data_IF_441199250850
#
_entry.id   IF_441199250850
#
_cell.length_a   1.000
_cell.length_b   1.000
_cell.length_c   1.000
_cell.angle_alpha   90.00
_cell.angle_beta   90.00
_cell.angle_gamma   90.00
#
_symmetry.space_group_name_H-M   'P 1'
#
loop_
_entity.id
_entity.type
_entity.pdbx_description
1 polymer ?
#
# COMPACT_ATOMS: atom_id res chain seq x y z
N UNK A 1 -29.16 -37.17 26.99
CA UNK A 1 -29.73 -36.84 25.99
C UNK A 1 -30.08 -34.83 26.30
N UNK A 2 -31.00 -34.40 27.35
CA UNK A 2 -31.37 -33.03 27.17
C UNK A 2 -30.35 -32.89 27.85
N UNK A 3 -29.36 -32.87 29.07
CA UNK A 3 -28.11 -32.21 29.23
C UNK A 3 -26.71 -31.87 28.36
N UNK A 4 -27.41 -32.71 27.48
CA UNK A 4 -26.18 -32.65 26.01
C UNK A 4 -27.06 -31.65 24.65
N UNK A 5 -27.79 -31.62 24.96
CA UNK A 5 -28.52 -29.86 24.18
C UNK A 5 -28.18 -29.00 24.91
N UNK A 6 -28.08 -29.01 25.98
CA UNK A 6 -28.17 -27.30 26.69
C UNK A 6 -26.40 -27.32 26.98
N UNK A 7 -25.42 -28.08 26.80
CA UNK A 7 -24.02 -27.29 26.80
C UNK A 7 -23.84 -27.58 25.29
N UNK A 8 -24.71 -27.59 24.46
CA UNK A 8 -24.53 -27.07 22.64
C UNK A 8 -24.92 -25.82 22.76
N UNK A 9 -25.93 -25.21 23.18
CA UNK A 9 -26.32 -23.93 23.30
C UNK A 9 -26.12 -23.10 23.85
N UNK A 10 -25.11 -23.11 24.98
CA UNK A 10 -23.83 -22.00 25.19
C UNK A 10 -22.94 -22.03 24.72
N UNK A 11 -22.43 -22.59 23.95
CA UNK A 11 -21.23 -22.47 22.54
C UNK A 11 -21.68 -21.23 22.16
N UNK A 12 -22.88 -21.97 21.62
CA UNK A 12 -23.64 -20.36 20.54
C UNK A 12 -23.49 -19.31 21.18
N UNK A 13 -23.04 -18.89 22.33
CA UNK A 13 -23.66 -17.44 23.07
C UNK A 13 -22.52 -17.03 23.51
N UNK A 14 -21.14 -17.41 22.72
CA UNK A 14 -19.72 -16.59 23.12
C UNK A 14 -20.04 -15.71 21.60
N UNK A 15 -19.80 -14.11 21.74
CA UNK A 15 -19.62 -13.71 20.51
C UNK A 15 -18.54 -13.51 20.56
N UNK A 16 -18.28 -13.96 19.00
CA UNK A 16 -16.96 -13.95 18.46
C UNK A 16 -16.77 -12.19 18.03
N UNK A 17 -15.64 -11.73 19.03
CA UNK A 17 -15.32 -10.27 18.51
C UNK A 17 -14.23 -10.84 17.57
N UNK A 18 -14.84 -10.14 16.31
CA UNK A 18 -14.17 -10.45 15.01
C UNK A 18 -13.50 -9.04 15.22
N UNK A 19 -11.71 -9.34 15.67
CA UNK A 19 -10.65 -8.21 15.23
C UNK A 19 -10.49 -8.51 13.50
N UNK A 20 -10.58 -7.28 12.95
CA UNK A 20 -10.54 -6.81 11.69
C UNK A 20 -8.57 -6.83 11.98
N UNK A 21 -7.50 -7.78 11.35
CA UNK A 21 -6.43 -7.71 11.18
C UNK A 21 -6.03 -6.98 9.77
N UNK A 22 -6.03 -6.00 9.50
CA UNK A 22 -5.73 -4.95 8.34
C UNK A 22 -4.28 -5.54 8.51
N UNK A 23 -3.97 -5.91 7.01
CA UNK A 23 -2.55 -6.68 6.74
C UNK A 23 -2.22 -5.38 5.50
N UNK A 24 -1.14 -4.40 5.84
CA UNK A 24 -0.18 -3.71 4.73
C UNK A 24 0.50 -2.88 5.56
N UNK A 25 1.45 -2.22 4.60
CA UNK A 25 2.19 -0.99 4.77
C UNK A 25 1.58 0.37 5.71
N UNK A 26 2.28 0.87 5.71
CA UNK A 26 1.54 2.58 6.54
C UNK A 26 2.55 3.31 6.34
N UNK A 27 1.98 5.18 5.77
CA UNK A 27 2.86 6.14 5.38
C UNK A 27 2.55 6.63 6.51
N UNK A 28 1.82 6.16 7.93
CA UNK A 28 1.92 7.26 8.82
C UNK A 28 3.17 7.21 9.46
N UNK A 29 3.50 8.47 9.70
CA UNK A 29 4.74 9.09 10.73
C UNK A 29 3.96 9.58 12.10
N UNK A 30 4.44 9.24 13.27
CA UNK A 30 4.37 9.86 14.57
C UNK A 30 4.14 11.10 14.79
N UNK A 31 4.40 11.96 14.33
CA UNK A 31 4.34 13.54 14.58
C UNK A 31 4.34 14.69 14.01
N UNK A 32 4.57 14.31 12.07
CA UNK A 32 4.46 15.41 11.27
C UNK A 32 3.16 15.64 10.22
N UNK A 33 2.46 14.79 10.69
CA UNK A 33 1.08 14.82 9.88
C UNK A 33 1.10 13.88 8.92
N UNK A 34 0.82 13.79 7.36
CA UNK A 34 0.65 12.46 6.33
C UNK A 34 1.73 12.75 5.53
N UNK A 35 2.86 12.34 5.25
CA UNK A 35 4.03 12.44 4.37
C UNK A 35 3.38 12.49 3.40
N UNK A 36 4.34 13.50 1.90
CA UNK A 36 3.93 13.05 0.59
C UNK A 36 4.77 12.55 0.10
N UNK A 37 4.75 11.50 -0.55
CA UNK A 37 5.06 10.91 -1.84
C UNK A 37 6.79 11.37 -1.81
N UNK A 38 7.88 11.41 -1.89
CA UNK A 38 9.20 11.31 -1.83
C UNK A 38 9.77 10.93 -3.05
N UNK A 39 8.80 10.09 -3.86
CA UNK A 39 8.88 9.41 -5.26
C UNK A 39 9.96 10.19 -6.71
N UNK A 40 10.85 9.68 -6.64
CA UNK A 40 11.54 10.23 -7.87
C UNK A 40 11.36 9.85 -9.10
N UNK A 41 10.63 11.14 -10.14
CA UNK A 41 10.75 10.46 -11.43
C UNK A 41 12.03 10.74 -12.10
N UNK A 42 12.55 9.85 -12.68
CA UNK A 42 13.61 9.70 -13.59
C UNK A 42 13.61 10.78 -14.87
N UNK A 43 14.55 10.98 -15.14
CA UNK A 43 14.95 12.01 -16.58
C UNK A 43 14.62 10.97 -17.82
N UNK A 44 13.81 11.19 -18.71
CA UNK A 44 14.03 10.50 -19.94
C UNK A 44 15.12 10.78 -20.94
N UNK A 45 15.71 10.08 -21.53
CA UNK A 45 16.67 10.34 -22.39
C UNK A 45 16.27 10.94 -23.21
N UNK A 46 16.97 12.01 -23.89
CA UNK A 46 17.10 12.91 -25.43
C UNK A 46 17.64 11.82 -26.31
N UNK A 47 16.58 11.89 -27.49
CA UNK A 47 16.20 11.18 -28.58
C UNK A 47 16.51 11.58 -29.52
N UNK A 48 18.51 11.78 -30.52
CA UNK A 48 19.16 12.79 -30.97
C UNK A 48 17.95 12.72 -32.75
N UNK A 49 17.68 13.47 -33.26
CA UNK A 49 17.28 13.25 -34.44
C UNK A 49 18.29 12.24 -35.65
N UNK A 50 19.40 11.74 -35.55
CA UNK A 50 20.16 11.03 -36.08
C UNK A 50 21.21 10.45 -34.90
N UNK A 51 21.73 9.31 -35.77
CA UNK A 51 22.70 8.56 -35.26
C UNK A 51 23.61 8.25 -36.36
N UNK A 52 25.10 8.61 -36.39
CA UNK A 52 25.83 8.61 -37.10
C UNK A 52 26.80 7.53 -37.07
N UNK A 53 26.68 6.59 -36.28
CA UNK A 53 27.42 5.32 -35.90
C UNK A 53 26.63 4.47 -35.05
N UNK A 54 27.32 3.24 -34.96
CA UNK A 54 26.55 1.64 -33.94
C UNK A 54 26.78 2.58 -32.93
N UNK A 55 28.10 3.17 -32.78
CA UNK A 55 28.09 3.50 -31.25
C UNK A 55 27.48 4.60 -30.23
N UNK A 56 26.70 5.47 -30.93
CA UNK A 56 25.66 6.39 -30.49
C UNK A 56 24.72 5.58 -30.07
N UNK A 57 24.33 4.65 -31.06
CA UNK A 57 23.05 4.08 -31.22
C UNK A 57 23.30 3.00 -29.69
N UNK A 58 24.04 2.53 -29.77
CA UNK A 58 24.43 1.30 -28.88
C UNK A 58 24.34 1.73 -27.10
N UNK A 59 24.97 3.42 -26.82
CA UNK A 59 25.19 4.09 -26.08
C UNK A 59 23.47 4.81 -26.00
N UNK A 60 22.49 5.00 -26.39
CA UNK A 60 21.53 5.80 -26.14
C UNK A 60 20.31 4.75 -25.94
N UNK A 61 20.62 3.16 -26.42
CA UNK A 61 19.80 1.88 -25.80
C UNK A 61 20.32 1.98 -24.35
N UNK A 62 21.34 1.88 -24.41
CA UNK A 62 21.97 1.81 -22.53
C UNK A 62 21.20 3.19 -21.74
N UNK A 63 21.38 4.07 -22.29
CA UNK A 63 20.75 4.90 -21.45
C UNK A 63 18.92 5.11 -21.31
N UNK A 64 18.06 4.28 -22.40
CA UNK A 64 16.78 3.88 -22.55
C UNK A 64 16.68 3.35 -21.71
N UNK A 65 17.52 1.70 -21.60
CA UNK A 65 17.42 0.60 -20.04
C UNK A 65 17.25 1.14 -19.11
N UNK A 66 18.90 1.97 -18.69
CA UNK A 66 18.64 2.46 -17.58
C UNK A 66 17.52 3.17 -16.90
N UNK A 67 16.94 4.38 -18.05
CA UNK A 67 15.70 5.16 -17.81
C UNK A 67 14.63 3.89 -17.29
N UNK A 68 14.41 3.01 -18.18
CA UNK A 68 13.22 2.15 -18.11
C UNK A 68 13.34 1.59 -16.61
N UNK A 69 14.58 0.89 -16.37
CA UNK A 69 14.81 0.21 -14.94
C UNK A 69 14.25 1.04 -13.75
N UNK A 70 14.50 2.70 -14.10
CA UNK A 70 14.51 3.97 -13.06
C UNK A 70 12.69 3.92 -12.85
N UNK A 71 12.35 3.74 -14.04
CA UNK A 71 10.97 4.60 -14.68
C UNK A 71 9.91 3.13 -13.48
N UNK A 72 10.33 1.92 -13.89
CA UNK A 72 9.79 0.57 -13.12
C UNK A 72 10.01 0.80 -11.52
N UNK A 73 11.05 1.54 -11.26
CA UNK A 73 11.30 1.61 -9.57
C UNK A 73 10.51 2.92 -9.01
N UNK A 74 10.39 3.63 -9.96
CA UNK A 74 9.75 4.83 -9.34
C UNK A 74 8.12 4.27 -9.58
N UNK A 75 7.50 4.05 -10.74
CA UNK A 75 6.03 3.69 -10.42
C UNK A 75 5.90 2.74 -9.39
N UNK A 76 6.67 1.63 -8.96
CA UNK A 76 6.68 0.52 -7.82
C UNK A 76 6.42 1.51 -6.51
N UNK A 77 7.62 2.59 -6.46
CA UNK A 77 7.22 3.29 -4.84
C UNK A 77 6.24 4.28 -4.57
N UNK A 78 5.50 4.55 -5.74
CA UNK A 78 4.42 5.23 -6.10
C UNK A 78 3.40 4.44 -5.92
N UNK A 79 3.49 2.96 -5.96
CA UNK A 79 2.27 2.35 -5.92
C UNK A 79 2.31 2.00 -4.39
N UNK A 80 3.59 1.71 -4.13
CA UNK A 80 3.19 1.37 -2.46
C UNK A 80 3.16 2.27 -1.78
N UNK A 81 3.37 3.38 -1.88
CA UNK A 81 2.99 4.63 -1.25
C UNK A 81 1.39 4.62 -1.37
N UNK A 82 0.90 4.41 -2.60
CA UNK A 82 -0.99 4.63 -2.28
C UNK A 82 -1.46 3.35 -2.17
N UNK A 83 -1.08 2.64 -2.02
CA UNK A 83 -1.24 1.40 -1.48
C UNK A 83 -1.55 1.15 0.17
N UNK A 84 -0.31 1.82 0.75
CA UNK A 84 0.00 2.42 2.46
C UNK A 84 -1.15 3.05 2.36
N UNK A 85 -1.15 4.43 2.06
CA UNK A 85 -2.76 5.50 1.97
C UNK A 85 -3.80 4.76 2.01
N UNK A 86 -4.51 3.93 1.11
CA UNK A 86 -5.30 3.21 1.37
C UNK A 86 -5.31 2.19 2.45
N UNK A 87 -4.59 1.42 2.54
CA UNK A 87 -4.34 0.71 3.88
C UNK A 87 -4.58 1.48 5.54
N UNK A 88 -4.00 3.08 5.36
CA UNK A 88 -4.05 4.06 6.67
C UNK A 88 -5.71 4.36 6.32
N UNK A 89 -6.39 4.76 5.55
CA UNK A 89 -7.63 5.29 5.31
C UNK A 89 -8.76 4.48 6.06
N UNK A 90 -8.38 3.37 5.89
CA UNK A 90 -9.07 1.84 6.39
C UNK A 90 -8.89 1.87 7.62
N UNK A 91 -7.44 1.80 8.69
CA UNK A 91 -7.56 1.77 10.13
C UNK A 91 -8.13 2.78 10.34
N UNK A 92 -8.11 4.12 10.06
CA UNK A 92 -8.75 5.17 10.31
C UNK A 92 -10.16 5.22 10.61
N UNK A 93 -10.75 4.80 9.39
CA UNK A 93 -12.43 4.36 9.47
C UNK A 93 -12.74 3.17 10.76
N UNK A 94 -12.09 2.25 10.51
CA UNK A 94 -12.33 1.23 11.59
C UNK A 94 -11.95 1.79 13.11
N UNK A 95 -10.87 2.53 13.66
CA UNK A 95 -10.61 2.88 14.55
C UNK A 95 -11.82 4.42 15.20
N UNK A 96 -12.34 5.09 14.17
CA UNK A 96 -13.59 5.42 13.93
C UNK A 96 -14.80 4.89 14.66
N UNK A 97 -15.20 3.71 14.06
CA UNK A 97 -16.28 2.88 14.26
C UNK A 97 -16.16 2.32 15.48
N UNK A 98 -14.94 1.94 15.89
CA UNK A 98 -14.51 1.28 17.14
C UNK A 98 -15.07 2.39 18.32
N UNK A 99 -14.70 3.77 18.35
CA UNK A 99 -14.96 4.65 19.28
C UNK A 99 -16.41 5.03 19.37
N UNK A 100 -17.00 5.26 18.38
CA UNK A 100 -18.78 5.37 17.99
C UNK A 100 -19.61 4.01 18.87
N UNK A 101 -18.82 3.17 18.43
CA UNK A 101 -19.74 2.05 18.97
C UNK A 101 -19.53 1.48 20.60
N UNK A 102 -18.22 1.97 21.15
CA UNK A 102 -17.90 2.16 22.79
C UNK A 102 -18.71 3.13 23.16
N UNK A 103 -18.97 4.18 22.50
CA UNK A 103 -19.87 5.00 23.36
C UNK A 103 -21.42 5.40 22.98
N UNK A 104 -21.89 4.09 22.55
CA UNK A 104 -23.28 3.56 21.95
C UNK A 104 -23.54 2.33 23.28
N UNK A 105 -22.28 1.68 23.53
CA UNK A 105 -22.44 0.69 24.93
C UNK A 105 -22.79 0.92 25.84
#
# INVERSE_FOLDING_TARGET
MKKLILTSIVILLIPLSVYAVIFGGSNLELIVGYPSCNCIKPTKPFKPYSFNNQWEIDYYNMNIDSYNSQFQQYLSCINEYVENANNDIKIIKSKIQEAVDEANY
#
